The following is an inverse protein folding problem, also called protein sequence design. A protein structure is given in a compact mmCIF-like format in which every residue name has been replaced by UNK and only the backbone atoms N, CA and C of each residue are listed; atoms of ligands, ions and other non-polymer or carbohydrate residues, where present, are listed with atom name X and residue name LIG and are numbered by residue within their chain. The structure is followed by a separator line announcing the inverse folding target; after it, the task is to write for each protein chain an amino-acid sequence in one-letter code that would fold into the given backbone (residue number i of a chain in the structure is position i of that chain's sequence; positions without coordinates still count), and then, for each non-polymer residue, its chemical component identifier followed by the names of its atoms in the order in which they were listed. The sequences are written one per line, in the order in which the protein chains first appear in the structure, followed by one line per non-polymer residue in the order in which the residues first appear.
data_IF_003160378736
#
_entry.id   IF_003160378736
#
_cell.length_a   1.000
_cell.length_b   1.000
_cell.length_c   1.000
_cell.angle_alpha   90.00
_cell.angle_beta   90.00
_cell.angle_gamma   90.00
#
_symmetry.space_group_name_H-M   'P 1'
#
loop_
_entity.id
_entity.type
_entity.pdbx_description
1 polymer ?
#
# COMPACT_ATOMS: atom_id res chain seq x y z
N UNK A 1 32.22 -18.18 -14.98
CA UNK A 1 30.93 -18.54 -14.62
C UNK A 1 30.27 -19.01 -15.47
N UNK A 2 29.85 -20.07 -15.66
CA UNK A 2 28.93 -20.75 -15.98
C UNK A 2 27.29 -20.77 -15.73
N UNK A 3 26.46 -19.93 -16.75
CA UNK A 3 25.27 -19.73 -16.67
C UNK A 3 24.22 -20.66 -16.92
N UNK A 4 23.75 -21.73 -16.01
CA UNK A 4 23.08 -22.80 -16.12
C UNK A 4 21.90 -22.46 -17.14
N UNK A 5 21.84 -22.59 -18.47
CA UNK A 5 20.13 -22.63 -18.77
C UNK A 5 19.43 -23.35 -17.90
N UNK A 6 18.26 -22.27 -17.80
CA UNK A 6 17.02 -22.75 -17.19
C UNK A 6 16.18 -23.35 -18.19
N UNK A 7 16.12 -24.52 -18.50
CA UNK A 7 15.73 -25.18 -19.58
C UNK A 7 14.45 -25.43 -18.90
N UNK A 8 13.10 -25.38 -19.72
CA UNK A 8 11.76 -25.43 -19.17
C UNK A 8 11.72 -27.01 -18.91
N UNK A 9 11.72 -27.79 -18.15
CA UNK A 9 11.31 -29.08 -18.05
C UNK A 9 10.01 -29.45 -18.52
N UNK A 10 9.04 -28.24 -17.62
CA UNK A 10 7.34 -28.67 -17.72
C UNK A 10 6.86 -29.69 -18.68
N UNK A 11 7.57 -29.69 -19.93
CA UNK A 11 6.97 -30.79 -20.71
C UNK A 11 7.39 -32.05 -20.70
N UNK A 12 8.45 -32.13 -20.45
CA UNK A 12 9.69 -33.66 -20.09
C UNK A 12 8.64 -34.38 -18.89
N UNK A 13 8.32 -33.17 -18.40
CA UNK A 13 7.57 -33.88 -16.77
C UNK A 13 6.36 -34.26 -16.94
N UNK A 14 5.24 -33.34 -17.95
CA UNK A 14 3.92 -34.05 -18.30
C UNK A 14 3.69 -35.31 -19.35
N UNK A 15 4.79 -35.40 -19.64
CA UNK A 15 4.78 -36.57 -20.37
C UNK A 15 5.42 -37.79 -19.99
N UNK A 16 6.50 -37.94 -18.93
CA UNK A 16 6.27 -38.83 -18.14
C UNK A 16 5.40 -38.63 -17.44
N UNK A 17 4.64 -37.69 -16.79
CA UNK A 17 3.00 -37.53 -15.50
C UNK A 17 2.84 -38.89 -16.57
N UNK A 18 1.93 -38.36 -18.01
CA UNK A 18 1.32 -38.98 -18.93
C UNK A 18 1.45 -40.53 -18.65
N UNK A 19 3.03 -40.82 -19.22
CA UNK A 19 3.52 -42.05 -19.48
C UNK A 19 3.31 -43.14 -18.08
N UNK A 20 3.45 -42.36 -16.70
CA UNK A 20 3.44 -43.37 -15.81
C UNK A 20 1.91 -43.16 -15.31
N UNK A 21 0.83 -42.52 -15.59
CA UNK A 21 -0.53 -43.01 -15.36
C UNK A 21 -1.10 -43.63 -16.22
N UNK A 22 -0.48 -43.67 -17.46
CA UNK A 22 -0.89 -44.63 -18.92
C UNK A 22 -0.28 -45.98 -17.72
N UNK A 23 0.70 -45.96 -17.70
CA UNK A 23 1.25 -47.38 -17.12
C UNK A 23 0.60 -48.14 -15.44
N UNK A 24 0.05 -46.85 -14.80
CA UNK A 24 -0.89 -47.20 -13.63
C UNK A 24 -2.39 -47.50 -14.14
N UNK A 25 -2.59 -47.07 -15.13
CA UNK A 25 -4.15 -47.40 -15.62
C UNK A 25 -4.04 -48.93 -16.25
N UNK A 26 -3.01 -49.28 -16.85
CA UNK A 26 -2.47 -50.60 -17.93
C UNK A 26 -2.43 -51.51 -16.67
N UNK A 27 -1.32 -51.43 -15.17
CA UNK A 27 -0.85 -52.18 -14.25
C UNK A 27 -2.48 -52.51 -13.26
N UNK A 28 -3.65 -51.96 -13.65
CA UNK A 28 -4.90 -51.65 -12.80
C UNK A 28 -5.38 -53.10 -13.46
N UNK A 29 -5.13 -53.49 -14.41
CA UNK A 29 -5.81 -54.37 -15.95
C UNK A 29 -6.29 -55.94 -15.04
N UNK A 30 -4.47 -56.16 -14.28
CA UNK A 30 -4.29 -57.38 -13.27
C UNK A 30 -3.98 -57.55 -12.30
N UNK A 31 -4.29 -56.88 -11.24
CA UNK A 31 -4.67 -56.88 -10.05
C UNK A 31 -6.13 -56.15 -9.74
N UNK A 32 -7.04 -56.92 -9.10
CA UNK A 32 -8.25 -56.71 -7.99
C UNK A 32 -7.38 -56.20 -6.97
N UNK A 33 -7.19 -55.24 -6.82
CA UNK A 33 -7.50 -54.43 -5.39
C UNK A 33 -8.55 -54.06 -5.46
N UNK A 34 -9.46 -53.90 -4.97
CA UNK A 34 -11.01 -53.53 -5.01
C UNK A 34 -9.98 -52.11 -3.75
N UNK A 35 -10.73 -50.56 -4.57
CA UNK A 35 -10.18 -49.95 -3.37
C UNK A 35 -10.86 -49.87 -1.89
N UNK A 36 -9.94 -50.36 -0.89
CA UNK A 36 -10.33 -50.63 0.10
C UNK A 36 -11.26 -49.43 0.85
N UNK A 37 -11.53 -47.95 0.19
CA UNK A 37 -12.21 -47.07 0.22
C UNK A 37 -13.46 -46.60 -0.56
N UNK A 38 -14.26 -46.91 -0.09
CA UNK A 38 -15.87 -46.48 -1.35
C UNK A 38 -15.89 -45.24 -1.72
N UNK A 39 -16.13 -44.76 -3.31
CA UNK A 39 -16.18 -43.48 -3.92
C UNK A 39 -16.73 -42.35 -2.87
N UNK A 40 -17.27 -42.81 -2.15
CA UNK A 40 -17.92 -41.88 -0.88
C UNK A 40 -16.40 -41.39 -0.04
N UNK A 41 -15.64 -42.67 0.35
CA UNK A 41 -14.81 -42.51 1.32
C UNK A 41 -13.55 -42.02 0.63
N UNK A 42 -13.60 -41.73 -0.52
CA UNK A 42 -12.34 -40.88 -1.17
C UNK A 42 -12.77 -39.57 -1.63
N UNK A 43 -14.32 -39.72 -1.41
CA UNK A 43 -14.84 -38.26 -1.60
C UNK A 43 -14.75 -37.27 -0.19
N UNK A 44 -14.26 -38.25 0.87
CA UNK A 44 -14.35 -37.35 1.68
C UNK A 44 -12.46 -37.40 2.35
N UNK A 45 -11.99 -38.14 1.72
CA UNK A 45 -10.28 -37.79 1.74
C UNK A 45 -10.31 -36.82 1.00
N UNK A 46 -11.01 -36.44 -0.34
CA UNK A 46 -9.79 -35.42 -1.10
C UNK A 46 -11.56 -33.94 -0.35
N UNK A 47 -11.04 -33.64 0.47
CA UNK A 47 -11.72 -32.31 0.95
C UNK A 47 -13.04 -31.67 -0.35
N UNK A 48 -14.16 -31.80 -0.36
CA UNK A 48 -14.62 -30.85 -1.51
C UNK A 48 -13.66 -30.70 -2.97
N UNK A 49 -13.66 -31.79 -3.55
CA UNK A 49 -13.59 -31.51 -5.27
C UNK A 49 -15.05 -31.30 -6.34
N UNK A 50 -15.62 -30.81 -5.53
CA UNK A 50 -17.14 -30.63 -5.97
C UNK A 50 -18.09 -28.74 -5.95
N UNK A 51 -16.75 -28.24 -5.03
CA UNK A 51 -17.06 -26.85 -4.82
C UNK A 51 -16.41 -26.36 -5.85
N UNK A 52 -16.94 -25.66 -6.64
CA UNK A 52 -16.63 -24.10 -7.66
C UNK A 52 -16.94 -23.23 -7.07
N UNK A 53 -15.94 -23.26 -5.58
CA UNK A 53 -16.11 -21.84 -5.03
C UNK A 53 -14.21 -21.69 -5.00
N UNK A 54 -13.98 -20.78 -5.84
CA UNK A 54 -12.31 -20.20 -5.37
C UNK A 54 -11.88 -20.91 -4.06
N UNK A 55 -10.71 -21.24 -3.27
CA UNK A 55 -9.76 -21.86 -2.10
C UNK A 55 -10.34 -20.26 -1.22
N UNK A 56 -11.40 -20.48 0.16
CA UNK A 56 -11.91 -20.04 0.66
C UNK A 56 -10.60 -19.31 1.83
N UNK A 57 -10.07 -18.06 1.39
CA UNK A 57 -8.84 -17.42 1.96
C UNK A 57 -9.03 -17.64 3.21
N UNK A 58 -7.78 -17.78 4.02
CA UNK A 58 -8.23 -17.61 5.24
C UNK A 58 -8.47 -16.85 5.68
N UNK A 59 -9.20 -16.29 7.19
CA UNK A 59 -9.36 -15.32 7.42
C UNK A 59 -8.79 -14.29 7.43
N UNK A 60 -7.54 -14.29 7.77
CA UNK A 60 -6.25 -13.89 8.23
C UNK A 60 -6.15 -13.02 6.27
N UNK A 61 -5.69 -13.87 5.92
CA UNK A 61 -5.52 -13.75 4.06
C UNK A 61 -6.88 -12.66 3.07
N UNK A 62 -7.69 -12.76 3.61
CA UNK A 62 -9.14 -11.85 3.77
C UNK A 62 -8.66 -10.51 4.28
N UNK A 63 -8.85 -10.29 5.64
CA UNK A 63 -7.98 -9.11 6.02
C UNK A 63 -7.07 -8.68 5.80
N UNK A 64 -5.82 -9.17 5.29
CA UNK A 64 -4.44 -8.81 5.23
C UNK A 64 -4.93 -8.10 3.44
N UNK A 65 -5.44 -8.83 2.89
CA UNK A 65 -5.80 -8.48 1.17
C UNK A 65 -6.79 -7.14 1.29
N UNK A 66 -7.63 -6.87 2.26
CA UNK A 66 -8.18 -5.81 2.41
C UNK A 66 -7.12 -4.72 2.55
N UNK A 67 -7.05 -4.94 4.24
CA UNK A 67 -5.55 -4.01 4.41
C UNK A 67 -4.49 -3.76 3.15
N UNK A 68 -4.54 -4.28 2.66
CA UNK A 68 -3.60 -3.98 1.31
C UNK A 68 -4.56 -3.26 0.19
N UNK A 69 -5.33 -2.98 0.22
CA UNK A 69 -5.91 -3.09 -1.06
C UNK A 69 -6.27 -0.91 0.31
N UNK A 70 -6.34 -1.16 1.13
CA UNK A 70 -6.50 0.09 1.60
C UNK A 70 -5.48 0.75 1.46
N UNK A 71 -3.89 0.46 2.02
CA UNK A 71 -2.67 0.87 1.76
C UNK A 71 -2.71 1.47 0.10
N UNK A 72 -3.03 0.72 -0.64
CA UNK A 72 -3.05 1.17 -2.39
C UNK A 72 -3.99 2.52 -3.04
N UNK A 73 -5.10 2.52 -2.12
CA UNK A 73 -6.25 2.92 -2.26
C UNK A 73 -5.54 4.55 -1.22
N UNK A 74 -4.90 4.66 -0.62
CA UNK A 74 -4.40 5.94 0.23
C UNK A 74 -3.22 6.24 -0.51
N UNK A 75 -2.11 5.16 -0.96
CA UNK A 75 -1.32 5.81 -1.79
C UNK A 75 -1.81 6.70 -2.82
N UNK A 76 -2.79 6.22 -3.69
CA UNK A 76 -2.96 7.22 -4.99
C UNK A 76 -3.77 8.25 -4.85
N UNK A 77 -4.89 8.21 -2.89
CA UNK A 77 -4.68 9.17 -2.43
C UNK A 77 -4.01 10.79 -1.86
N UNK A 78 -2.50 9.99 -1.98
CA UNK A 78 -1.41 10.76 -1.39
C UNK A 78 -0.67 11.32 -2.52
N UNK A 79 -0.62 10.53 -3.61
CA UNK A 79 -0.21 10.72 -5.01
C UNK A 79 -0.97 11.85 -5.45
N UNK A 80 -2.32 12.00 -5.34
CA UNK A 80 -3.08 13.70 -5.98
C UNK A 80 -2.64 14.02 -4.91
N UNK A 81 -2.74 13.89 -3.99
CA UNK A 81 -2.62 15.52 -2.82
C UNK A 81 -0.95 15.62 -3.06
N UNK A 82 0.14 14.99 -3.31
CA UNK A 82 1.54 15.24 -3.65
C UNK A 82 1.37 16.28 -4.80
N UNK A 83 0.82 15.77 -5.65
CA UNK A 83 0.39 16.95 -7.19
C UNK A 83 0.07 18.36 -6.53
N UNK A 84 -1.38 18.36 -5.93
CA UNK A 84 -1.96 19.37 -5.39
C UNK A 84 -0.70 20.55 -4.84
N UNK A 85 0.21 19.72 -3.62
CA UNK A 85 0.83 20.46 -2.57
C UNK A 85 2.25 20.79 -3.29
N UNK A 86 2.75 19.91 -4.72
CA UNK A 86 4.06 20.66 -5.67
C UNK A 86 3.01 21.56 -6.22
N UNK A 87 1.98 22.07 -6.88
CA UNK A 87 1.51 23.48 -7.71
C UNK A 87 1.77 24.60 -6.82
N UNK A 88 2.51 25.04 -7.60
CA UNK A 88 3.37 26.30 -6.60
C UNK A 88 2.72 27.80 -6.63
N UNK A 89 1.07 27.43 -7.59
CA UNK A 89 0.65 29.00 -7.97
C UNK A 89 -0.40 29.41 -6.96
N UNK A 90 -0.05 30.56 -7.18
CA UNK A 90 -0.97 31.49 -5.81
C UNK A 90 -2.51 31.19 -6.24
N UNK A 91 -2.86 30.84 -7.77
CA UNK A 91 -4.02 31.46 -8.00
C UNK A 91 -4.70 29.90 -8.33
N UNK A 92 -4.27 28.37 -8.18
CA UNK A 92 -4.72 27.57 -8.11
C UNK A 92 -4.36 26.32 -7.12
N UNK A 93 -4.43 27.23 -6.20
CA UNK A 93 -4.36 26.67 -4.64
C UNK A 93 -5.52 26.44 -4.47
N UNK A 94 -5.88 25.28 -4.16
CA UNK A 94 -7.57 24.63 -3.60
C UNK A 94 -7.18 24.21 -2.37
N UNK A 95 -7.63 25.19 -1.29
CA UNK A 95 -7.23 24.91 -0.16
C UNK A 95 -8.42 23.28 0.57
N UNK A 96 -9.70 23.90 0.06
CA UNK A 96 -10.55 22.55 0.31
C UNK A 96 -10.10 20.99 -0.12
N UNK A 97 -9.36 20.83 -1.22
CA UNK A 97 -9.17 19.59 -1.67
C UNK A 97 -8.67 19.20 -1.29
N UNK A 98 -7.45 19.94 -0.58
CA UNK A 98 -6.28 19.51 0.10
C UNK A 98 -6.45 19.04 1.51
N UNK A 99 -7.07 19.99 2.18
CA UNK A 99 -7.22 19.68 3.06
C UNK A 99 -8.48 18.17 3.44
N UNK A 100 -9.25 18.09 2.90
CA UNK A 100 -10.44 16.92 2.73
C UNK A 100 -9.63 15.64 2.14
N UNK A 101 -8.39 15.98 1.07
CA UNK A 101 -7.85 14.66 0.91
C UNK A 101 -7.08 14.57 2.18
N UNK A 102 -6.08 15.45 3.38
CA UNK A 102 -5.15 15.01 4.24
C UNK A 102 -6.19 14.91 5.06
N UNK A 103 -7.71 15.03 5.81
CA UNK A 103 -8.11 14.79 6.53
C UNK A 103 -8.83 13.08 5.73
N UNK A 104 -8.90 12.84 4.93
CA UNK A 104 -9.25 11.71 4.43
C UNK A 104 -7.93 10.25 4.49
N UNK A 105 -7.01 10.99 3.94
CA UNK A 105 -5.51 10.27 4.18
C UNK A 105 -5.20 10.01 5.73
N UNK A 106 -5.50 10.80 6.94
CA UNK A 106 -5.31 10.31 7.81
C UNK A 106 -6.38 10.00 8.54
N UNK A 107 -7.64 9.43 8.58
CA UNK A 107 -8.78 8.60 8.91
C UNK A 107 -7.72 7.04 8.43
N UNK A 108 -7.71 6.80 6.93
CA UNK A 108 -7.40 5.62 6.74
C UNK A 108 -6.22 5.49 6.83
N UNK A 109 -5.21 5.59 7.30
CA UNK A 109 -3.57 5.46 7.92
C UNK A 109 -4.09 5.08 9.14
N UNK A 110 -4.79 5.90 10.36
CA UNK A 110 -5.35 5.37 11.48
C UNK A 110 -6.33 4.30 11.24
N UNK A 111 -7.05 4.06 10.72
CA UNK A 111 -7.98 3.26 10.53
C UNK A 111 -6.91 1.30 9.75
N UNK A 112 -6.47 1.36 9.49
CA UNK A 112 -4.65 0.78 8.20
C UNK A 112 -4.25 0.26 9.78
N UNK A 113 -3.62 1.64 10.60
CA UNK A 113 -2.60 1.00 11.70
C UNK A 113 -3.56 0.05 13.06
N UNK A 114 -5.07 0.57 12.84
CA UNK A 114 -5.49 -0.29 13.63
C UNK A 114 -6.03 -1.79 13.32
N UNK A 115 -6.10 -1.95 11.91
CA UNK A 115 -6.32 -3.48 11.42
C UNK A 115 -5.25 -3.96 11.52
N UNK A 116 -4.13 -3.19 10.85
CA UNK A 116 -2.64 -3.95 11.05
C UNK A 116 -2.72 -4.79 12.71
N UNK A 117 -2.76 -4.04 13.67
CA UNK A 117 -2.71 -4.07 15.07
C UNK A 117 -3.48 -5.60 15.22
N UNK A 118 -5.02 -5.33 14.68
CA UNK A 118 -5.69 -6.46 15.21
C UNK A 118 -4.88 -7.77 14.43
N UNK A 119 -4.50 -7.59 13.17
CA UNK A 119 -4.07 -9.05 12.10
C UNK A 119 -3.19 -9.40 13.21
N UNK A 120 -2.10 -8.27 13.59
CA UNK A 120 -1.12 -9.01 14.26
C UNK A 120 -1.68 -9.65 15.96
N UNK A 121 -2.53 -9.31 16.27
CA UNK A 121 -3.26 -10.09 17.84
C UNK A 121 -3.75 -11.56 17.48
N UNK A 122 -4.38 -11.47 15.71
CA UNK A 122 -5.18 -12.31 15.05
C UNK A 122 -4.22 -13.65 15.03
N UNK A 123 -3.00 -12.70 14.68
CA UNK A 123 -1.57 -13.79 14.30
C UNK A 123 -1.09 -14.56 15.42
N UNK A 124 -0.97 -13.97 16.40
CA UNK A 124 -0.01 -14.20 17.55
C UNK A 124 -1.33 -14.89 18.57
N UNK A 125 -2.50 -15.13 18.23
CA UNK A 125 -3.47 -15.72 18.84
C UNK A 125 -3.95 -17.21 18.01
N UNK A 126 -3.77 -17.27 17.15
CA UNK A 126 -3.84 -18.50 16.31
C UNK A 126 -3.11 -19.74 15.57
N UNK A 127 -1.60 -18.78 16.01
CA UNK A 127 -0.39 -19.57 15.86
C UNK A 127 0.53 -19.18 17.48
N UNK A 128 0.23 -19.89 18.53
CA UNK A 128 1.10 -19.77 19.52
C UNK A 128 2.70 -20.41 19.21
N UNK A 129 2.85 -21.52 18.83
CA UNK A 129 3.35 -22.59 18.22
C UNK A 129 4.38 -21.88 17.19
N UNK A 130 5.67 -22.03 16.60
CA UNK A 130 6.60 -21.99 15.87
C UNK A 130 5.82 -23.20 14.09
N UNK A 131 4.62 -22.09 13.81
CA UNK A 131 3.98 -23.22 13.04
C UNK A 131 4.52 -22.20 11.27
N UNK A 132 4.34 -22.97 10.15
CA UNK A 132 4.69 -22.55 8.50
C UNK A 132 3.91 -21.10 8.26
N UNK A 133 3.07 -21.39 8.63
CA UNK A 133 1.59 -20.76 8.00
C UNK A 133 1.46 -19.15 9.43
N UNK A 134 2.31 -19.55 10.98
CA UNK A 134 2.46 -18.64 11.50
C UNK A 134 3.45 -17.74 11.29
N UNK A 135 5.03 -18.14 10.60
CA UNK A 135 5.68 -17.33 10.23
C UNK A 135 5.39 -16.50 8.79
N UNK A 136 4.73 -17.38 8.00
CA UNK A 136 4.09 -16.75 7.03
C UNK A 136 3.27 -15.20 7.18
N UNK A 137 2.32 -15.27 7.82
CA UNK A 137 1.25 -14.65 8.60
C UNK A 137 1.69 -12.99 9.07
N UNK A 138 3.30 -13.31 9.77
CA UNK A 138 3.89 -12.46 10.30
C UNK A 138 4.65 -11.82 9.32
N UNK A 139 5.12 -12.16 8.44
CA UNK A 139 5.74 -11.89 7.30
C UNK A 139 4.92 -10.82 6.48
N UNK A 140 3.74 -11.40 6.54
CA UNK A 140 2.81 -10.87 5.38
C UNK A 140 2.86 -9.75 6.71
N UNK A 141 2.26 -9.73 7.84
CA UNK A 141 2.51 -8.10 8.44
C UNK A 141 3.19 -7.39 8.51
N UNK A 142 4.11 -7.92 8.96
CA UNK A 142 5.56 -7.06 8.05
C UNK A 142 5.54 -6.23 7.35
N UNK A 143 5.32 -7.02 5.97
CA UNK A 143 5.09 -6.22 4.42
C UNK A 143 4.28 -4.91 4.73
N UNK A 144 3.32 -5.63 5.40
CA UNK A 144 1.87 -4.90 5.40
C UNK A 144 2.36 -3.10 6.17
N UNK A 145 3.19 -3.66 7.38
CA UNK A 145 3.37 -2.55 8.25
C UNK A 145 4.63 -1.45 7.21
N UNK A 146 5.44 -2.19 6.37
CA UNK A 146 6.50 -1.38 6.13
C UNK A 146 6.13 -0.73 4.85
N UNK A 147 4.79 -1.11 4.25
CA UNK A 147 4.27 -0.65 2.97
C UNK A 147 3.42 0.95 3.55
N UNK A 148 2.96 0.33 5.15
CA UNK A 148 2.06 1.52 6.04
C UNK A 148 3.16 2.82 6.56
N UNK A 149 3.99 2.43 6.65
CA UNK A 149 5.16 3.63 7.61
C UNK A 149 5.25 3.87 6.10
N UNK A 150 5.97 3.80 4.88
CA UNK A 150 5.78 4.34 3.62
C UNK A 150 5.03 5.24 3.37
N UNK A 151 4.41 5.12 3.18
CA UNK A 151 2.69 5.87 2.78
C UNK A 151 2.73 7.05 3.87
N UNK A 152 2.97 6.42 5.15
CA UNK A 152 2.88 7.94 6.08
C UNK A 152 4.12 8.63 5.77
N UNK A 153 5.40 8.03 5.68
CA UNK A 153 6.46 9.13 5.63
C UNK A 153 6.46 10.06 4.23
N UNK A 154 5.82 9.35 3.45
CA UNK A 154 5.51 10.55 2.32
C UNK A 154 4.39 11.12 2.25
N UNK A 155 3.49 11.09 3.00
CA UNK A 155 2.24 11.82 3.33
C UNK A 155 3.17 13.20 4.18
N UNK A 156 4.01 12.63 5.39
CA UNK A 156 4.15 14.15 6.26
C UNK A 156 4.86 15.03 5.40
N UNK A 157 6.41 14.14 4.39
CA UNK A 157 7.15 14.91 3.11
C UNK A 157 6.07 15.83 2.42
N UNK A 158 4.86 15.39 1.70
CA UNK A 158 3.55 16.08 1.34
C UNK A 158 3.52 17.44 2.05
N UNK A 159 2.96 16.84 3.51
CA UNK A 159 2.50 18.18 4.31
C UNK A 159 3.89 19.29 4.78
N UNK A 160 5.09 18.69 4.90
CA UNK A 160 6.06 19.65 4.88
C UNK A 160 6.03 20.41 3.74
N UNK A 161 6.15 19.88 2.42
CA UNK A 161 6.23 20.88 1.45
C UNK A 161 4.87 21.69 0.86
N UNK A 162 3.66 21.56 1.43
CA UNK A 162 2.36 22.00 1.67
C UNK A 162 2.73 23.16 2.69
N UNK A 163 3.29 23.12 3.66
CA UNK A 163 3.75 23.96 4.55
C UNK A 163 5.04 24.88 4.54
N UNK A 164 5.79 24.71 3.87
CA UNK A 164 6.78 25.43 2.91
C UNK A 164 5.78 26.18 1.97
N UNK A 165 5.11 26.00 1.36
CA UNK A 165 4.35 26.58 0.13
C UNK A 165 3.67 27.85 0.48
N UNK A 166 2.81 27.06 1.78
CA UNK A 166 1.66 28.10 2.17
C UNK A 166 2.50 29.21 2.84
N UNK A 167 3.55 29.30 3.62
CA UNK A 167 4.60 29.99 4.51
C UNK A 167 5.19 30.96 3.13
N UNK A 168 5.66 30.78 1.52
CA UNK A 168 6.37 31.37 1.00
C UNK A 168 4.91 32.11 0.25
N UNK A 169 4.12 31.29 -0.42
CA UNK A 169 2.69 32.13 -0.33
C UNK A 169 2.43 33.40 0.29
N UNK A 170 2.32 33.51 1.90
CA UNK A 170 1.88 34.36 2.92
C UNK A 170 2.90 35.32 2.71
N UNK A 171 4.55 34.99 2.92
CA UNK A 171 5.65 36.13 2.81
C UNK A 171 5.47 36.74 1.60
N UNK A 172 5.20 36.09 0.79
CA UNK A 172 4.69 37.08 -0.93
C UNK A 172 3.54 38.02 -0.68
N UNK A 173 2.67 37.52 -0.18
CA UNK A 173 1.36 38.48 0.00
C UNK A 173 1.82 39.57 0.78
N UNK A 174 2.65 39.24 2.37
CA UNK A 174 2.93 40.15 3.03
C UNK A 174 3.80 41.30 2.54
N UNK A 175 4.86 40.85 1.89
CA UNK A 175 5.57 42.02 1.14
C UNK A 175 5.15 42.85 -0.23
N UNK A 176 4.14 42.03 -1.16
CA UNK A 176 3.63 42.97 -1.65
C UNK A 176 2.49 43.42 -1.12
N UNK A 177 1.43 43.24 0.05
CA UNK A 177 0.69 44.42 1.06
C UNK A 177 1.70 45.57 1.76
N UNK A 178 2.83 45.38 2.20
CA UNK A 178 3.72 46.13 2.94
C UNK A 178 4.19 47.10 1.64
N UNK A 179 4.48 46.60 0.63
CA UNK A 179 4.66 47.40 -0.80
C UNK A 179 3.56 48.42 -1.15
N UNK A 180 2.70 47.54 -1.42
CA UNK A 180 1.16 48.31 -1.23
C UNK A 180 1.16 49.46 -0.45
N UNK A 181 1.10 49.06 0.69
CA UNK A 181 0.87 49.69 1.79
C UNK A 181 1.96 50.48 2.00
N UNK A 182 3.04 50.78 1.45
CA UNK A 182 3.94 51.94 1.59
C UNK A 182 3.92 53.06 0.43
N UNK A 183 3.67 52.35 -0.63
CA UNK A 183 3.02 53.25 -2.32
C UNK A 183 1.62 53.89 -1.81
N UNK A 184 0.78 53.19 -0.74
CA UNK A 184 -0.48 54.32 -0.65
C UNK A 184 -0.21 54.90 0.59
N UNK A 185 0.62 55.69 0.48
CA UNK A 185 0.74 57.00 1.51
C UNK A 185 -0.34 57.99 0.97
N UNK A 186 -1.08 58.71 1.26
CA UNK A 186 -1.97 59.31 0.63
C UNK A 186 -1.14 60.72 1.10
N UNK A 187 -0.32 60.81 0.02
CA UNK A 187 -0.59 62.07 -0.07
C UNK A 187 -1.32 62.79 -0.25
N UNK A 188 -1.98 63.58 0.24
CA UNK A 188 -2.97 64.28 0.14
C UNK A 188 -2.91 65.98 -0.13
N UNK A 189 -1.48 65.67 -1.36
CA UNK A 189 -1.60 66.73 -2.52
C UNK A 189 -3.20 67.42 -2.91
N UNK A 190 -3.86 67.83 -2.13
CA UNK A 190 -4.90 69.01 -2.62
C UNK A 190 -4.42 69.53 -4.29
N UNK A 191 -5.45 68.57 -4.78
CA UNK A 191 -5.90 68.71 -6.50
C UNK A 191 -5.44 69.68 -7.08
N UNK A 192 -4.32 70.68 -7.30
CA UNK A 192 -4.24 72.08 -7.83
C UNK A 192 -4.53 71.17 -9.38
N UNK A 193 -6.18 71.24 -9.40
CA UNK A 193 -6.52 71.36 -10.77
C UNK A 193 -6.36 72.90 -11.41
N UNK A 194 -5.70 73.64 -11.98
CA UNK A 194 -6.10 74.39 -12.66
C UNK A 194 -7.02 75.28 -12.97
N UNK A 195 -8.25 74.58 -13.05
CA UNK A 195 -9.49 74.62 -13.29
C UNK A 195 -10.70 75.57 -13.00
N UNK A 196 -9.58 75.05 -11.31
CA UNK A 196 -10.46 75.85 -10.15
C UNK A 196 -9.88 77.44 -9.13
N UNK A 197 -8.54 77.46 -10.11
CA UNK A 197 -8.55 78.59 -9.79
C UNK A 197 -8.69 80.14 -9.58
N UNK A 198 -9.96 80.50 -9.29
CA UNK A 198 -10.45 81.40 -9.46
C UNK A 198 -9.66 82.50 -9.24
N UNK A 199 -9.15 83.56 -9.68
CA UNK A 199 -8.04 84.50 -9.47
C UNK A 199 -8.79 85.77 -8.15
N UNK A 200 -7.71 85.72 -6.96
CA UNK A 200 -8.59 86.20 -5.96
C UNK A 200 -8.02 87.51 -5.98
N UNK A 201 -8.53 88.58 -7.05
CA UNK A 201 -8.12 90.01 -6.85
C UNK A 201 -8.69 90.36 -5.42
N UNK A 202 -8.18 90.83 -4.26
CA UNK A 202 -8.83 91.90 -3.29
C UNK A 202 -10.00 92.55 -3.34
N UNK A 203 -10.73 92.37 -2.36
CA UNK A 203 -12.01 93.12 -2.05
C UNK A 203 -12.40 93.04 -0.86
N UNK A 204 -12.42 93.93 0.46
CA UNK A 204 -12.88 93.71 1.48
C UNK A 204 -14.14 93.74 1.81
N UNK A 205 -15.63 93.15 2.13
CA UNK A 205 -16.56 93.08 2.54
C UNK A 205 -17.04 92.21 3.12
N UNK A 206 -18.04 92.59 4.45
CA UNK A 206 -18.46 91.55 4.93
C UNK A 206 -19.82 90.98 5.24
N UNK A 207 -19.59 89.80 5.35
CA UNK A 207 -21.53 89.01 5.43
C UNK A 207 -21.50 87.69 4.66
N UNK A 208 -21.54 86.89 5.96
CA UNK A 208 -22.40 85.38 5.91
C UNK A 208 -22.33 84.17 4.88
N UNK A 209 -22.08 83.75 5.76
CA UNK A 209 -22.14 81.81 5.45
C UNK A 209 -23.37 81.16 4.19
N UNK A 210 -21.97 80.36 4.27
CA UNK A 210 -23.08 78.71 4.21
C UNK A 210 -22.25 77.66 3.17
N UNK A 211 -22.18 76.75 3.53
CA UNK A 211 -21.86 75.63 2.95
C UNK A 211 -20.50 75.07 2.49
N UNK A 212 -19.46 74.91 4.05
CA UNK A 212 -18.53 73.54 3.88
C UNK A 212 -19.10 72.70 4.05
N UNK A 213 -19.72 71.66 2.81
CA UNK A 213 -19.28 70.65 2.81
C UNK A 213 -17.95 69.80 2.25
N UNK A 214 -17.83 69.33 3.50
CA UNK A 214 -16.35 68.99 3.41
C UNK A 214 -16.50 66.85 3.81
N UNK A 215 -17.04 66.40 2.56
CA UNK A 215 -16.83 64.43 3.20
C UNK A 215 -15.39 63.73 3.22
N UNK A 216 -14.38 64.36 3.53
CA UNK A 216 -13.27 64.51 3.70
C UNK A 216 -13.37 62.93 5.00
N UNK A 217 -14.34 62.55 5.65
CA UNK A 217 -13.84 62.08 6.90
C UNK A 217 -14.60 60.24 6.14
N UNK A 218 -15.44 60.05 5.68
CA UNK A 218 -16.18 59.02 5.12
C UNK A 218 -15.90 58.43 4.33
N UNK A 219 -14.44 58.76 3.39
CA UNK A 219 -13.67 58.07 2.03
C UNK A 219 -12.82 57.67 2.80
N UNK A 220 -11.83 58.76 4.26
CA UNK A 220 -10.91 58.24 4.47
C UNK A 220 -11.49 56.71 5.62
N UNK A 221 -12.06 56.79 6.15
CA UNK A 221 -12.66 55.42 6.71
C UNK A 221 -13.20 54.05 6.02
N UNK A 222 -13.45 54.55 4.83
CA UNK A 222 -13.84 53.39 3.74
C UNK A 222 -12.88 52.74 2.54
N UNK A 223 -11.76 53.78 3.13
CA UNK A 223 -9.99 53.24 2.43
C UNK A 223 -9.77 52.15 3.42
N UNK A 224 -9.80 52.71 5.00
CA UNK A 224 -9.34 51.56 6.07
C UNK A 224 -10.20 50.26 6.02
N UNK A 225 -11.23 50.62 5.89
CA UNK A 225 -12.24 49.46 5.23
C UNK A 225 -11.89 47.92 4.44
N UNK A 226 -11.29 48.78 3.55
CA UNK A 226 -10.87 48.18 2.53
C UNK A 226 -9.52 47.34 2.80
N UNK A 227 -8.64 47.78 3.35
CA UNK A 227 -7.69 47.04 3.99
C UNK A 227 -7.98 45.81 5.02
N UNK A 228 -8.86 45.91 5.31
CA UNK A 228 -9.67 44.50 6.38
C UNK A 228 -9.94 43.48 5.46
N UNK A 229 -9.90 43.15 4.28
CA UNK A 229 -10.26 41.69 3.57
C UNK A 229 -8.82 41.17 3.36
N UNK A 230 -7.99 42.20 3.58
CA UNK A 230 -6.53 40.92 2.99
C UNK A 230 -6.09 40.82 4.06
N UNK A 231 -6.32 40.87 5.44
CA UNK A 231 -5.29 40.01 6.37
C UNK A 231 -6.27 38.62 7.15
N UNK A 232 -7.91 38.45 6.48
CA UNK A 232 -8.50 37.30 6.29
C UNK A 232 -7.95 36.40 6.03
N UNK A 233 -7.03 36.52 4.50
CA UNK A 233 -6.64 35.92 3.94
C UNK A 233 -5.20 35.06 4.75
N UNK A 234 -4.45 36.12 5.05
CA UNK A 234 -3.01 35.57 6.16
C UNK A 234 -3.83 34.88 7.17
N UNK A 235 -4.86 35.51 8.05
CA UNK A 235 -5.18 34.97 9.32
C UNK A 235 -5.49 33.45 8.89
N UNK A 236 -6.33 33.07 7.13
CA UNK A 236 -6.64 31.46 6.98
C UNK A 236 -5.22 30.35 6.86
N UNK A 237 -4.68 31.03 6.10
CA UNK A 237 -2.84 30.62 5.98
C UNK A 237 -2.19 30.60 7.00
N UNK A 238 -2.91 30.98 8.24
CA UNK A 238 -1.89 30.51 9.40
C UNK A 238 -3.14 29.70 10.49
N UNK A 239 -3.77 29.21 10.20
CA UNK A 239 -5.02 28.78 10.49
C UNK A 239 -4.91 26.79 9.85
N UNK A 240 -4.33 27.19 8.36
CA UNK A 240 -4.09 25.71 7.60
C UNK A 240 -2.39 25.09 8.00
N UNK A 241 -1.99 25.88 8.89
CA UNK A 241 -0.18 25.36 8.91
C UNK A 241 -0.33 25.22 10.64
N UNK A 242 -1.33 25.44 11.00
CA UNK A 242 -1.19 24.89 12.34
C UNK A 242 -2.07 23.71 12.07
N UNK A 243 -3.30 23.63 11.67
CA UNK A 243 -3.86 21.97 11.39
C UNK A 243 -3.19 21.40 10.49
N UNK A 244 -1.94 21.26 9.59
CA UNK A 244 -1.40 20.52 9.46
C UNK A 244 -0.27 20.33 10.46
N UNK A 245 0.31 21.33 11.20
CA UNK A 245 0.94 20.96 12.24
C UNK A 245 0.55 19.84 13.23
N UNK A 246 -0.52 20.14 13.78
CA UNK A 246 -1.49 19.10 14.67
C UNK A 246 -1.52 18.04 13.88
N UNK A 247 -1.61 17.83 12.88
CA UNK A 247 -1.54 16.44 12.52
C UNK A 247 -0.22 16.02 11.79
N UNK A 248 0.64 16.17 11.57
CA UNK A 248 1.94 16.10 11.44
C UNK A 248 2.33 15.42 12.80
N UNK A 249 2.12 16.08 14.38
CA UNK A 249 2.19 15.90 15.52
C UNK A 249 1.46 14.25 15.64
N UNK A 250 0.24 14.03 14.98
CA UNK A 250 -0.41 12.65 15.50
C UNK A 250 0.01 12.24 14.51
N UNK A 251 0.38 12.10 13.27
CA UNK A 251 1.43 11.24 12.97
C UNK A 251 2.76 10.49 13.46
N UNK A 252 3.04 11.13 13.95
CA UNK A 252 4.02 11.31 15.32
C UNK A 252 3.76 10.14 16.28
N UNK A 253 2.57 10.18 16.96
CA UNK A 253 1.80 8.92 17.45
C UNK A 253 1.51 7.56 17.02
N UNK A 254 1.56 7.36 15.19
CA UNK A 254 1.33 6.33 14.47
C UNK A 254 2.56 5.92 14.29
N UNK A 255 3.52 6.53 13.85
CA UNK A 255 4.76 6.45 13.62
C UNK A 255 5.21 5.79 15.10
N UNK A 256 5.75 6.52 15.94
CA UNK A 256 5.77 5.57 16.80
C UNK A 256 5.70 4.18 17.50
N UNK A 257 4.24 4.64 17.27
CA UNK A 257 3.93 2.28 17.40
C UNK A 257 4.53 1.78 16.07
N UNK A 258 4.55 2.28 14.98
CA UNK A 258 4.72 1.48 13.65
C UNK A 258 6.32 1.52 13.77
N UNK A 259 6.73 2.11 14.37
CA UNK A 259 8.60 2.02 14.62
C UNK A 259 8.62 0.95 15.81
N UNK A 260 8.34 0.77 16.93
CA UNK A 260 8.75 -0.12 18.38
C UNK A 260 8.17 -1.40 17.44
N UNK A 261 6.94 -1.53 16.45
CA UNK A 261 6.60 -2.81 16.13
C UNK A 261 7.27 -3.52 14.81
N UNK A 262 8.05 -2.52 13.92
CA UNK A 262 8.97 -3.07 13.04
C UNK A 262 10.44 -2.85 13.95
N UNK A 263 10.96 -2.22 14.79
CA UNK A 263 12.10 -2.53 16.06
C UNK A 263 12.08 -3.92 16.36
N UNK A 264 10.98 -4.91 16.74
CA UNK A 264 10.73 -5.97 17.70
C UNK A 264 11.21 -7.19 16.14
N UNK A 265 10.42 -6.13 14.81
CA UNK A 265 10.41 -7.62 13.86
C UNK A 265 11.69 -7.49 12.99
N UNK A 266 12.45 -6.36 12.94
CA UNK A 266 13.30 -5.98 12.20
C UNK A 266 14.72 -6.93 11.99
N UNK A 267 14.95 -8.23 13.08
CA UNK A 267 15.90 -9.09 13.46
C UNK A 267 15.12 -10.58 12.15
N UNK A 268 14.26 -10.60 11.91
CA UNK A 268 13.26 -11.61 11.19
C UNK A 268 13.56 -11.50 9.44
N UNK A 269 13.92 -10.18 9.15
CA UNK A 269 14.15 -10.31 7.69
C UNK A 269 15.58 -10.81 7.58
N UNK A 270 16.02 -10.69 8.43
CA UNK A 270 17.90 -11.81 7.81
C UNK A 270 17.45 -13.21 7.46
N UNK A 271 15.88 -13.95 7.83
CA UNK A 271 15.92 -15.33 8.09
C UNK A 271 15.20 -16.00 6.53
N UNK A 272 15.39 -14.71 5.08
CA UNK A 272 14.95 -15.52 4.02
C UNK A 272 16.34 -16.74 3.42
N UNK A 273 17.65 -16.36 4.01
CA UNK A 273 17.85 -17.75 3.95
C UNK A 273 17.75 -19.18 4.53
N UNK A 274 17.00 -18.55 6.31
CA UNK A 274 16.85 -20.12 6.89
C UNK A 274 15.63 -20.53 6.23
N UNK A 275 14.50 -20.23 5.62
CA UNK A 275 13.51 -20.24 4.88
C UNK A 275 13.58 -21.16 3.87
N UNK A 276 15.10 -21.40 3.02
CA UNK A 276 15.32 -22.06 2.23
C UNK A 276 16.20 -23.02 2.51
N UNK A 277 16.60 -23.46 3.72
CA UNK A 277 17.57 -24.24 4.75
C UNK A 277 16.13 -25.05 4.92
N UNK A 278 15.11 -24.97 5.16
CA UNK A 278 13.83 -25.79 5.39
C UNK A 278 13.61 -26.15 4.61
N UNK A 279 13.42 -25.68 3.42
CA UNK A 279 12.93 -26.15 2.13
C UNK A 279 13.94 -27.19 1.33
N UNK A 280 15.17 -27.17 1.98
CA UNK A 280 15.89 -28.12 1.51
C UNK A 280 15.86 -29.18 2.08
N UNK A 281 15.61 -29.28 3.28
CA UNK A 281 15.39 -30.32 4.18
C UNK A 281 13.98 -31.41 3.75
N UNK A 282 13.17 -30.36 3.74
CA UNK A 282 11.70 -31.30 3.61
C UNK A 282 12.14 -31.68 1.93
N UNK A 283 12.78 -31.17 0.77
CA UNK A 283 13.44 -31.72 -0.60
C UNK A 283 14.04 -32.78 -0.28
N UNK A 284 14.80 -33.11 0.59
CA UNK A 284 15.95 -34.11 0.61
C UNK A 284 15.21 -35.56 1.59
N UNK A 285 14.38 -35.18 2.86
CA UNK A 285 13.63 -35.92 2.77
C UNK A 285 12.55 -36.29 2.32
N UNK A 286 11.70 -35.86 1.06
CA UNK A 286 10.73 -36.47 0.00
C UNK A 286 11.85 -37.22 -0.86
N UNK A 287 13.39 -37.04 -1.13
CA UNK A 287 14.06 -37.68 -2.24
C UNK A 287 14.62 -38.77 -1.43
N UNK A 288 14.72 -38.96 0.11
CA UNK A 288 14.49 -39.98 0.87
C UNK A 288 13.50 -41.50 0.43
N UNK A 289 12.37 -40.88 0.40
CA UNK A 289 11.42 -41.29 0.55
C UNK A 289 11.34 -42.04 -1.16
N UNK A 290 11.48 -41.17 -1.99
CA UNK A 290 11.25 -42.00 -3.30
C UNK A 290 12.51 -42.61 -3.66
N UNK A 291 14.09 -42.55 -2.58
CA UNK A 291 14.83 -43.77 -3.53
C UNK A 291 14.65 -44.88 -2.15
N UNK A 292 13.42 -45.02 -1.11
CA UNK A 292 13.00 -45.84 -0.51
C UNK A 292 11.90 -46.56 -1.13
N UNK A 293 11.13 -45.94 -2.06
CA UNK A 293 10.41 -46.18 -3.08
C UNK A 293 10.57 -47.24 -4.20
N UNK A 294 12.08 -46.65 -4.83
CA UNK A 294 12.67 -47.36 -5.78
C UNK A 294 13.02 -47.97 -5.39
N UNK A 295 13.72 -48.55 -4.41
CA UNK A 295 14.23 -49.91 -4.25
C UNK A 295 13.78 -50.81 -3.92
N UNK A 296 12.26 -50.42 -3.09
CA UNK A 296 11.25 -51.48 -3.39
C UNK A 296 10.61 -51.55 -4.39
N UNK A 297 10.69 -51.18 -5.47
CA UNK A 297 10.21 -51.14 -6.85
C UNK A 297 11.54 -52.08 -7.56
N UNK A 298 13.04 -51.90 -7.27
CA UNK A 298 13.89 -52.48 -8.01
C UNK A 298 13.95 -54.14 -7.21
N UNK A 299 13.59 -54.19 -6.05
CA UNK A 299 13.83 -55.58 -5.30
C UNK A 299 13.13 -56.44 -5.95
N UNK A 300 12.10 -56.30 -6.65
CA UNK A 300 10.92 -57.40 -7.03
C UNK A 300 11.47 -57.71 -8.63
N UNK A 301 12.36 -57.13 -8.83
CA UNK A 301 13.10 -57.78 -10.58
C UNK A 301 13.62 -58.97 -10.41
N UNK A 302 13.92 -59.57 -8.97
CA UNK A 302 13.85 -61.17 -8.87
C UNK A 302 12.76 -61.83 -8.88
N UNK A 303 11.89 -61.67 -8.27
CA UNK A 303 10.07 -62.37 -8.63
C UNK A 303 10.31 -62.66 -9.37
N UNK A 304 10.00 -61.58 -10.94
CA UNK A 304 9.87 -61.29 -12.28
C UNK A 304 10.72 -62.48 -12.99
N UNK A 305 12.38 -62.32 -12.84
CA UNK A 305 12.97 -62.97 -13.21
C UNK A 305 13.04 -64.96 -12.95
N UNK A 306 12.43 -65.19 -11.81
CA UNK A 306 11.78 -66.82 -11.64
C UNK A 306 10.62 -66.97 -11.97
N UNK A 307 9.40 -65.80 -12.03
CA UNK A 307 8.17 -66.38 -12.59
C UNK A 307 8.78 -66.43 -14.48
N UNK A 308 9.41 -65.95 -14.72
CA UNK A 308 9.94 -65.73 -16.36
C UNK A 308 10.63 -67.29 -16.28
N UNK A 309 11.58 -67.63 -15.74
CA UNK A 309 11.91 -69.25 -15.42
C UNK A 309 11.51 -70.14 -15.53
N UNK A 310 10.15 -69.97 -14.85
CA UNK A 310 9.24 -70.90 -14.46
C UNK A 310 8.31 -71.11 -16.13
N UNK A 311 7.99 -70.40 -16.79
CA UNK A 311 6.86 -70.08 -17.89
C UNK A 311 8.00 -70.21 -18.48
N UNK A 312 9.58 -70.49 -18.88
CA UNK A 312 10.60 -71.01 -19.67
C UNK A 312 10.41 -71.91 -19.86
N UNK A 313 10.37 -73.18 -18.68
CA UNK A 313 10.84 -74.38 -18.48
C UNK A 313 9.34 -75.21 -18.57
N UNK A 314 8.30 -74.63 -18.35
CA UNK A 314 6.81 -74.43 -18.86
C UNK A 314 6.84 -74.97 -20.56
N UNK A 315 7.19 -73.75 -21.34
CA UNK A 315 7.58 -73.63 -22.67
C UNK A 315 8.16 -74.82 -22.72
N UNK A 316 9.59 -75.27 -22.64
CA UNK A 316 10.10 -76.39 -23.25
C UNK A 316 9.53 -77.95 -22.90
N UNK A 317 8.45 -77.63 -21.85
CA UNK A 317 8.17 -78.83 -21.80
C UNK A 317 7.18 -78.90 -22.58
N UNK A 318 6.44 -78.25 -22.85
CA UNK A 318 5.37 -78.24 -24.04
C UNK A 318 5.65 -78.35 -25.52
N UNK A 319 7.01 -77.64 -25.42
CA UNK A 319 7.29 -78.06 -27.02
C UNK A 319 7.82 -79.49 -27.13
N UNK A 320 8.85 -80.03 -26.35
CA UNK A 320 8.99 -81.24 -26.47
C UNK A 320 7.60 -82.12 -25.72
N UNK A 321 6.71 -81.83 -25.35
CA UNK A 321 5.65 -83.07 -25.79
C UNK A 321 5.01 -83.03 -26.86
N UNK A 322 5.12 -81.33 -27.49
CA UNK A 322 4.24 -81.53 -28.60
C UNK A 322 4.89 -81.67 -29.54
N UNK A 323 6.15 -81.67 -29.94
CA UNK A 323 7.09 -82.53 -30.86
C UNK A 323 7.04 -84.07 -30.55
#
# INVERSE_FOLDING_TARGET
MAVASIQDRTNEFRSVLTQVQKRQASSKAGAQRQSLLSDSQKAAANGDANAHGKPRRSEFARKAAEIGRGITGTMEKLQKLAELAKRKTLFDDRPVEINELTFIIKQDLSSLNQQISSLQSLTRAQHPKADQEGEHNKNVVFMLQGKLTDVSVNFKDVLEVRTKNIQASRSRTENFVSSVSSHVQPNISQSASPLYSTPTRGSPGPGQDLLSLNPVGDQQLLMMEEAQPQNEYIHQRGEAIEAIERTINELGGIFGQLATMVSEQSEMIQRIDANTEDVVDNVEGAQRELLKYWSRVSGNRWLVAKMFGVLMIFFLLWVLIAA
#
